data_IF_391510777022
#
_entry.id   IF_391510777022
#
_cell.length_a   1.000
_cell.length_b   1.000
_cell.length_c   1.000
_cell.angle_alpha   90.00
_cell.angle_beta   90.00
_cell.angle_gamma   90.00
#
_symmetry.space_group_name_H-M   'P 1'
#
loop_
_entity.id
_entity.type
_entity.pdbx_description
1 polymer ?
#
# COMPACT_ATOMS: atom_id res chain seq x y z
N UNK A 1 11.11 -3.50 -4.85
CA UNK A 1 10.39 -1.86 -4.97
C UNK A 1 10.93 -1.51 -3.37
N UNK A 2 11.44 -0.24 -3.08
CA UNK A 2 11.21 0.11 -2.23
C UNK A 2 10.14 1.51 -1.77
N UNK A 3 9.70 1.05 -0.57
CA UNK A 3 8.47 2.44 -0.33
C UNK A 3 9.74 2.49 0.96
N UNK A 4 8.96 4.04 1.30
CA UNK A 4 9.56 4.68 2.32
C UNK A 4 8.06 5.91 2.50
N UNK A 5 8.23 6.46 3.71
CA UNK A 5 7.14 6.59 4.33
C UNK A 5 7.59 7.54 5.44
N UNK A 6 7.19 8.52 5.47
CA UNK A 6 6.91 9.57 6.24
C UNK A 6 6.08 10.43 7.70
N UNK A 7 5.57 9.87 8.34
CA UNK A 7 4.64 10.44 9.30
C UNK A 7 4.22 11.00 10.54
N UNK A 8 3.49 11.99 10.98
CA UNK A 8 3.35 12.39 12.55
C UNK A 8 2.25 11.95 12.87
N UNK A 9 2.92 11.15 14.10
CA UNK A 9 1.75 10.76 15.75
C UNK A 9 1.27 11.84 16.31
N UNK A 10 0.02 12.50 16.98
CA UNK A 10 -0.47 12.69 17.63
C UNK A 10 0.06 12.45 18.67
N UNK A 11 -1.23 13.25 19.93
CA UNK A 11 -0.40 13.14 21.20
C UNK A 11 -0.61 11.42 22.15
N UNK A 12 -1.18 10.92 21.43
CA UNK A 12 -1.39 9.78 22.26
C UNK A 12 -0.26 8.98 21.11
N UNK A 13 0.67 7.95 22.28
CA UNK A 13 0.94 6.50 21.52
C UNK A 13 0.01 5.79 20.46
N UNK A 14 1.35 5.06 19.76
CA UNK A 14 0.20 4.30 19.05
C UNK A 14 1.17 2.70 18.67
N UNK A 15 0.37 2.16 19.40
CA UNK A 15 1.22 0.57 19.46
C UNK A 15 0.56 0.03 18.16
N UNK A 16 1.03 -0.85 18.16
CA UNK A 16 0.90 -2.20 16.91
C UNK A 16 0.40 -1.78 15.60
N UNK A 17 1.03 -0.26 15.53
CA UNK A 17 0.44 0.28 14.02
C UNK A 17 0.56 -0.77 13.00
N UNK A 18 -0.28 -1.31 12.01
CA UNK A 18 0.07 -2.09 11.03
C UNK A 18 -0.61 -1.77 9.72
N UNK A 19 -0.35 -2.02 8.35
CA UNK A 19 -0.55 -1.67 7.70
C UNK A 19 -0.65 -2.91 6.50
N UNK A 20 -2.31 -3.04 6.04
CA UNK A 20 -2.67 -4.03 4.83
C UNK A 20 -2.93 -3.26 3.70
N UNK A 21 -2.38 -3.50 2.53
CA UNK A 21 -2.31 -2.78 0.96
C UNK A 21 -2.60 -4.13 0.42
N UNK A 22 -3.81 -3.61 -0.56
CA UNK A 22 -4.64 -4.72 -1.30
C UNK A 22 -4.63 -4.09 -2.88
N UNK A 23 -3.93 -4.89 -3.97
CA UNK A 23 -3.96 -4.62 -5.03
C UNK A 23 -4.85 -5.15 -5.99
N UNK A 24 -5.46 -4.92 -7.02
CA UNK A 24 -6.72 -5.29 -7.75
C UNK A 24 -6.47 -5.09 -8.75
N UNK A 25 -6.86 -6.16 -10.07
CA UNK A 25 -6.89 -5.51 -11.29
C UNK A 25 -8.46 -6.47 -11.62
N UNK A 26 -9.09 -5.04 -12.41
CA UNK A 26 -10.46 -5.75 -12.69
C UNK A 26 -11.34 -6.42 -11.56
N UNK A 27 -11.18 -5.70 -10.04
CA UNK A 27 -11.88 -6.48 -9.12
C UNK A 27 -11.27 -7.79 -8.57
N UNK A 28 -10.12 -8.26 -9.35
CA UNK A 28 -9.24 -9.52 -8.85
C UNK A 28 -8.27 -9.11 -8.07
N UNK A 29 -8.03 -9.62 -6.65
CA UNK A 29 -7.27 -9.43 -6.24
C UNK A 29 -5.44 -10.20 -6.90
N UNK A 30 -4.80 -9.46 -7.21
CA UNK A 30 -3.35 -9.62 -7.36
C UNK A 30 -2.22 -9.59 -6.39
N UNK A 31 -2.52 -9.03 -5.27
CA UNK A 31 -1.67 -8.76 -4.38
C UNK A 31 -1.99 -8.23 -3.24
N UNK A 32 -1.32 -8.96 -2.05
CA UNK A 32 -1.39 -8.55 -0.76
C UNK A 32 -0.37 -8.50 -0.46
N UNK A 33 -0.19 -6.81 0.20
CA UNK A 33 1.18 -6.61 1.67
C UNK A 33 0.71 -6.64 3.17
N UNK A 34 1.36 -7.28 3.72
CA UNK A 34 1.30 -6.60 5.18
C UNK A 34 2.56 -6.57 5.71
N UNK A 35 2.43 -5.14 6.43
CA UNK A 35 3.51 -4.67 6.73
C UNK A 35 2.79 -4.09 8.63
N UNK A 36 3.94 -4.33 9.08
CA UNK A 36 3.99 -3.76 10.61
C UNK A 36 4.92 -2.89 10.89
N UNK A 37 4.62 -1.70 11.37
CA UNK A 37 5.18 -0.49 11.85
C UNK A 37 5.49 -0.49 13.52
N UNK A 38 4.99 -1.06 14.05
CA UNK A 38 5.45 -1.82 15.57
C UNK A 38 4.50 0.09 16.44
N UNK A 39 5.56 -0.12 17.49
CA UNK A 39 5.10 0.81 17.92
C UNK A 39 5.93 2.59 17.44
N UNK A 40 4.81 3.41 17.52
CA UNK A 40 5.10 4.98 17.06
C UNK A 40 5.30 6.03 18.37
N UNK A 41 6.14 6.50 18.44
CA UNK A 41 6.47 7.49 19.66
C UNK A 41 5.51 8.49 19.73
N UNK A 42 4.38 8.80 20.84
CA UNK A 42 4.03 10.53 20.45
C UNK A 42 4.40 11.66 20.32
N UNK A 43 3.77 12.63 19.38
CA UNK A 43 4.14 14.00 19.24
C UNK A 43 5.48 13.65 18.46
N UNK A 44 5.67 13.00 17.92
CA UNK A 44 6.96 12.51 17.12
C UNK A 44 6.84 12.52 15.61
N UNK A 45 7.78 13.13 14.18
CA UNK A 45 7.37 12.42 13.17
C UNK A 45 8.46 11.02 13.20
N UNK A 46 7.18 9.94 12.53
CA UNK A 46 8.59 9.07 12.50
C UNK A 46 8.68 8.42 10.46
N UNK A 47 9.92 8.02 10.31
CA UNK A 47 10.11 7.11 9.19
C UNK A 47 10.17 5.60 8.87
N UNK A 48 9.60 5.54 8.26
CA UNK A 48 9.49 3.88 7.76
C UNK A 48 9.80 3.36 6.16
N UNK A 49 10.46 2.34 6.53
CA UNK A 49 10.78 1.34 5.19
C UNK A 49 10.62 0.60 4.83
N UNK A 50 10.45 -0.04 3.52
CA UNK A 50 10.47 -1.16 3.48
C UNK A 50 10.36 -1.86 1.95
N UNK A 51 11.61 -3.22 1.95
CA UNK A 51 12.08 -3.86 0.57
C UNK A 51 10.90 -4.82 0.35
N UNK A 52 10.24 -4.90 -0.58
CA UNK A 52 9.89 -5.95 -1.13
C UNK A 52 9.88 -6.13 -2.65
N UNK A 53 9.78 -7.81 -2.81
CA UNK A 53 9.98 -8.11 -3.98
C UNK A 53 8.95 -7.58 -5.38
N UNK A 54 9.18 -7.30 -6.35
CA UNK A 54 8.08 -7.27 -7.37
C UNK A 54 7.13 -8.27 -8.02
N UNK A 55 6.59 -9.56 -7.74
CA UNK A 55 6.47 -10.54 -8.51
C UNK A 55 6.67 -10.84 -10.16
N UNK A 56 7.22 -11.42 -10.73
CA UNK A 56 7.02 -11.44 -12.11
C UNK A 56 5.72 -11.88 -13.08
N UNK A 57 5.55 -11.18 -13.84
CA UNK A 57 4.16 -11.52 -14.72
C UNK A 57 4.77 -11.67 -15.76
N UNK A 58 3.67 -12.45 -16.67
CA UNK A 58 3.63 -12.75 -18.03
C UNK A 58 3.65 -11.33 -19.32
N UNK A 59 4.45 -11.69 -20.48
CA UNK A 59 4.09 -10.55 -21.31
C UNK A 59 2.85 -10.20 -21.46
N UNK A 60 1.79 -11.37 -21.47
CA UNK A 60 0.28 -10.78 -21.75
C UNK A 60 -0.33 -9.97 -20.53
N UNK A 61 0.25 -10.53 -19.31
CA UNK A 61 -0.55 -9.71 -18.49
C UNK A 61 -0.31 -8.16 -18.01
N UNK A 62 1.43 -8.27 -18.42
CA UNK A 62 1.66 -6.64 -18.66
C UNK A 62 1.15 -5.35 -19.29
N UNK A 63 1.07 -6.02 -20.57
CA UNK A 63 -0.17 -5.58 -21.89
C UNK A 63 -1.33 -5.22 -21.53
N UNK A 64 -2.38 -6.66 -20.92
CA UNK A 64 -3.27 -6.18 -20.25
C UNK A 64 -3.90 -4.95 -19.33
N UNK A 65 -2.28 -5.44 -18.75
CA UNK A 65 -2.35 -4.29 -17.73
C UNK A 65 -2.81 -2.92 -18.33
N UNK A 66 -1.28 -2.38 -19.07
CA UNK A 66 -0.83 -1.13 -19.93
C UNK A 66 -2.33 -0.40 -20.98
N UNK A 67 -3.18 -1.75 -21.62
CA UNK A 67 -4.64 -1.70 -22.12
C UNK A 67 -5.92 -1.30 -21.15
N UNK A 68 -5.59 -1.77 -20.20
CA UNK A 68 -6.79 -1.47 -18.96
C UNK A 68 -6.44 -0.08 -17.93
N UNK A 69 -6.64 1.20 -18.59
CA UNK A 69 -5.56 2.01 -17.77
C UNK A 69 -6.81 2.35 -16.11
N UNK A 70 -8.07 2.28 -16.65
CA UNK A 70 -8.98 1.95 -14.94
C UNK A 70 -8.67 0.56 -14.27
N UNK A 71 -7.99 -0.05 -14.92
CA UNK A 71 -8.14 -1.52 -14.16
C UNK A 71 -7.11 -1.51 -13.31
N UNK A 72 -6.64 -0.85 -12.84
CA UNK A 72 -5.75 -1.05 -11.43
C UNK A 72 -6.02 0.12 -10.11
N UNK A 73 -6.25 -0.71 -9.01
CA UNK A 73 -6.89 -0.03 -8.07
C UNK A 73 -6.06 -0.83 -6.36
N UNK A 74 -6.29 0.39 -5.88
CA UNK A 74 -5.46 -0.21 -4.33
C UNK A 74 -6.25 0.53 -3.04
N UNK A 75 -6.05 -0.66 -2.61
CA UNK A 75 -6.74 -0.43 -0.92
C UNK A 75 -5.82 -0.48 -0.15
N UNK A 76 -5.18 0.51 0.89
CA UNK A 76 -4.55 0.83 2.19
C UNK A 76 -5.57 0.83 3.22
N UNK A 77 -5.31 -0.45 4.01
CA UNK A 77 -5.61 -0.06 5.13
C UNK A 77 -5.25 0.00 6.41
N UNK A 78 -5.59 0.91 7.15
CA UNK A 78 -4.07 1.09 8.69
C UNK A 78 -4.71 0.67 9.71
N UNK A 79 -4.16 0.19 10.63
CA UNK A 79 -4.60 -0.34 12.05
C UNK A 79 -3.89 -0.33 13.13
N UNK A 80 -4.17 0.09 14.45
CA UNK A 80 -3.94 0.28 15.58
C UNK A 80 -4.46 -0.83 16.42
N UNK A 81 -3.02 -1.72 16.57
CA UNK A 81 -4.09 -2.71 17.74
C UNK A 81 -4.58 -3.57 16.36
N UNK A 82 -5.96 -3.56 17.06
CA UNK A 82 -6.77 -4.61 15.78
C UNK A 82 -7.83 -3.76 15.29
N UNK A 83 -7.71 -2.50 15.36
CA UNK A 83 -8.63 -1.31 14.89
C UNK A 83 -8.20 -0.81 13.59
N UNK A 84 -9.01 -0.89 12.61
CA UNK A 84 -9.03 -0.19 11.32
C UNK A 84 -9.43 1.82 11.76
N UNK A 85 -8.48 2.17 11.34
CA UNK A 85 -8.28 3.61 11.96
C UNK A 85 -7.94 4.56 10.75
N UNK A 86 -7.89 4.29 9.37
CA UNK A 86 -7.57 4.59 8.36
C UNK A 86 -7.90 4.05 7.16
N UNK A 87 -8.10 3.92 5.87
CA UNK A 87 -8.39 3.79 4.72
C UNK A 87 -8.35 4.42 3.80
N UNK A 88 -7.00 4.15 2.85
CA UNK A 88 -6.93 4.70 1.53
C UNK A 88 -6.95 4.32 0.42
N UNK A 89 -7.10 4.92 -0.58
CA UNK A 89 -7.56 4.30 -2.24
C UNK A 89 -7.06 5.25 -3.11
N UNK A 90 -5.91 3.82 -4.01
CA UNK A 90 -5.78 4.74 -5.17
C UNK A 90 -5.80 3.93 -5.97
N UNK A 91 -5.36 4.87 -7.60
CA UNK A 91 -6.11 4.14 -8.65
C UNK A 91 -4.91 4.25 -9.45
N UNK A 92 -4.02 3.75 -10.85
CA UNK A 92 -2.93 3.30 -11.06
C UNK A 92 -3.21 3.17 -12.99
N UNK A 93 -2.72 4.09 -13.23
CA UNK A 93 -2.45 4.13 -14.97
C UNK A 93 -1.13 3.71 -15.46
N UNK A 94 -1.01 2.73 -16.35
CA UNK A 94 0.44 1.87 -16.65
C UNK A 94 0.07 2.27 -18.38
N UNK A 95 -1.01 3.09 -18.63
CA UNK A 95 -0.66 3.39 -20.25
C UNK A 95 0.37 3.68 -20.35
N UNK A 96 0.67 3.15 -21.81
CA UNK A 96 1.96 4.33 -22.31
C UNK A 96 1.83 5.59 -22.63
N UNK A 97 2.80 6.69 -22.31
CA UNK A 97 2.32 8.07 -21.84
C UNK A 97 2.40 8.32 -23.40
N UNK A 98 1.64 9.10 -24.55
CA UNK A 98 1.28 9.36 -25.66
C UNK A 98 2.69 9.96 -26.18
#
# INVERSE_FOLDING_TARGET
MRTALVFRVGTQEVNNFRMIERHYFKNKLIRSYDFEFGFCIPNSTNSWEAIYPIPERSAEEIAEFKNSPDGHRSDSFYFVGDKLIMHNKAMYNYADDA
#
